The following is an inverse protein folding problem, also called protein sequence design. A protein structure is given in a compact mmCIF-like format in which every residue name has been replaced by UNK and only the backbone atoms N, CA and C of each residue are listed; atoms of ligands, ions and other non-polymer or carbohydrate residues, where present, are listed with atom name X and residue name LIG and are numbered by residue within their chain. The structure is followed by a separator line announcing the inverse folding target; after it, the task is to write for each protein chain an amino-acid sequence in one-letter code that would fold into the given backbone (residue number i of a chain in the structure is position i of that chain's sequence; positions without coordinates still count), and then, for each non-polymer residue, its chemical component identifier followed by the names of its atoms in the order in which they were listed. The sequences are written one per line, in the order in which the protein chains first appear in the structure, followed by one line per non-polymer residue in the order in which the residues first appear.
data_IF_421164145292
#
_entry.id   IF_421164145292
#
_cell.length_a   1.000
_cell.length_b   1.000
_cell.length_c   1.000
_cell.angle_alpha   90.00
_cell.angle_beta   90.00
_cell.angle_gamma   90.00
#
_symmetry.space_group_name_H-M   'P 1'
#
loop_
_entity.id
_entity.type
_entity.pdbx_description
1 polymer ?
#
# COMPACT_ATOMS: atom_id res chain seq x y z
N UNK A 1 -20.56 -7.10 8.80
CA UNK A 1 -18.92 -6.30 8.61
C UNK A 1 -17.95 -7.02 9.74
N UNK A 2 -17.46 -8.31 9.90
CA UNK A 2 -17.16 -9.13 10.30
C UNK A 2 -15.56 -8.93 10.10
N UNK A 3 -15.77 -9.18 8.87
CA UNK A 3 -14.43 -9.48 8.06
C UNK A 3 -13.33 -8.63 8.13
N UNK A 4 -13.39 -7.49 7.65
CA UNK A 4 -12.30 -6.30 7.83
C UNK A 4 -12.03 -6.12 8.94
N UNK A 5 -12.29 -7.03 10.47
CA UNK A 5 -11.39 -6.49 11.64
C UNK A 5 -10.95 -7.31 11.71
N UNK A 6 -10.80 -8.65 11.64
CA UNK A 6 -10.26 -9.89 11.85
C UNK A 6 -9.02 -10.45 11.04
N UNK A 7 -8.72 -9.24 9.72
CA UNK A 7 -7.76 -9.46 8.77
C UNK A 7 -6.85 -7.95 8.85
N UNK A 8 -7.23 -6.92 10.26
CA UNK A 8 -6.59 -6.32 10.29
C UNK A 8 -5.81 -6.56 11.47
N UNK A 9 -6.59 -7.35 12.04
CA UNK A 9 -5.77 -7.71 13.64
C UNK A 9 -4.36 -8.68 13.85
N UNK A 10 -5.01 -9.42 12.60
CA UNK A 10 -3.96 -10.65 12.00
C UNK A 10 -2.69 -9.86 11.71
N UNK A 11 -2.96 -8.62 10.61
CA UNK A 11 -1.82 -7.98 10.15
C UNK A 11 -1.04 -7.32 11.50
N UNK A 12 -1.92 -7.00 12.00
CA UNK A 12 -1.26 -6.29 13.34
C UNK A 12 -0.10 -7.35 14.22
N UNK A 13 -0.71 -8.23 14.27
CA UNK A 13 -0.42 -9.17 14.91
C UNK A 13 1.08 -9.90 14.61
N UNK A 14 1.14 -9.92 13.14
CA UNK A 14 2.46 -10.20 12.61
C UNK A 14 3.69 -9.45 12.11
N UNK A 15 2.95 -7.98 11.96
CA UNK A 15 3.76 -6.97 12.01
C UNK A 15 4.43 -6.55 13.59
N UNK A 16 4.14 -6.99 14.59
CA UNK A 16 4.59 -7.13 16.08
C UNK A 16 5.18 -8.23 16.37
N UNK A 17 5.08 -9.22 15.57
CA UNK A 17 6.02 -10.48 16.21
C UNK A 17 6.70 -10.95 15.33
N UNK A 18 7.17 -9.39 14.09
CA UNK A 18 8.85 -8.97 13.52
C UNK A 18 9.19 -7.86 14.36
N UNK A 19 8.92 -7.51 15.56
CA UNK A 19 9.36 -5.89 15.89
C UNK A 19 8.71 -4.78 15.31
N UNK A 20 8.08 -4.86 14.50
CA UNK A 20 7.28 -3.50 13.97
C UNK A 20 6.84 -2.97 14.94
N UNK A 21 6.98 -1.88 15.35
CA UNK A 21 6.76 -0.86 16.33
C UNK A 21 4.87 -0.35 15.45
N UNK A 22 3.99 -0.48 16.07
CA UNK A 22 2.70 0.15 15.18
C UNK A 22 2.64 1.48 16.04
N UNK A 23 3.13 2.33 15.21
CA UNK A 23 3.11 3.79 15.73
C UNK A 23 1.51 4.45 15.18
N UNK A 24 1.45 5.82 15.37
CA UNK A 24 0.53 6.30 14.85
C UNK A 24 0.24 6.25 13.41
N UNK A 25 1.68 6.70 12.59
CA UNK A 25 1.75 6.27 11.24
C UNK A 25 1.51 5.36 10.58
N UNK A 26 1.95 4.85 11.07
CA UNK A 26 1.74 3.36 10.55
C UNK A 26 0.31 2.55 10.55
N UNK A 27 -0.42 2.96 11.53
CA UNK A 27 -1.94 2.60 11.78
C UNK A 27 -2.65 3.38 10.86
N UNK A 28 -2.17 4.69 10.32
CA UNK A 28 -2.78 5.37 9.47
C UNK A 28 -2.86 4.78 8.03
N UNK A 29 -1.52 3.99 7.72
CA UNK A 29 -1.46 3.66 6.46
C UNK A 29 -1.59 2.19 6.15
N UNK A 30 -1.97 1.53 7.53
CA UNK A 30 -2.75 0.10 7.36
C UNK A 30 -4.37 0.55 7.18
N UNK A 31 -4.57 1.42 8.04
CA UNK A 31 -6.02 1.50 7.66
C UNK A 31 -6.26 2.41 6.21
N UNK A 32 -5.69 3.08 5.08
CA UNK A 32 -5.85 3.65 3.70
C UNK A 32 -5.57 2.23 2.96
N UNK A 33 -4.78 1.35 3.19
CA UNK A 33 -4.55 0.19 2.78
C UNK A 33 -5.38 -1.07 2.24
N UNK A 34 -5.97 -0.88 3.55
CA UNK A 34 -7.00 -1.47 3.80
C UNK A 34 -8.35 -1.54 3.15
N UNK A 35 -8.74 -0.32 3.77
CA UNK A 35 -9.91 0.30 2.93
C UNK A 35 -10.31 0.49 1.77
N UNK A 36 -9.35 0.82 0.75
CA UNK A 36 -9.44 1.13 -0.40
C UNK A 36 -8.50 0.08 -1.65
N UNK A 37 -9.02 -0.31 -2.50
CA UNK A 37 -7.68 -0.62 -3.72
C UNK A 37 -7.14 0.35 -4.04
N UNK A 38 -6.28 0.75 -3.56
CA UNK A 38 -5.36 1.65 -3.98
C UNK A 38 -4.20 1.39 -5.03
N UNK A 39 -4.74 2.19 -6.03
CA UNK A 39 -3.71 1.54 -7.17
C UNK A 39 -2.33 1.88 -7.67
N UNK A 40 -1.98 3.05 -6.81
CA UNK A 40 -0.57 3.61 -6.73
C UNK A 40 -0.18 3.73 -5.25
N UNK A 41 1.03 3.41 -5.22
CA UNK A 41 1.85 4.09 -4.17
C UNK A 41 1.57 5.84 -3.75
N UNK A 42 1.37 6.28 -4.68
CA UNK A 42 1.19 7.89 -5.09
C UNK A 42 0.35 8.17 -4.42
N UNK A 43 -0.89 7.64 -4.51
CA UNK A 43 -2.11 7.39 -4.27
C UNK A 43 -2.32 7.33 -2.53
N UNK A 44 -1.99 6.26 -1.92
CA UNK A 44 -1.76 6.14 -0.73
C UNK A 44 -0.73 7.19 0.21
N UNK A 45 0.05 7.76 -0.75
CA UNK A 45 0.88 8.81 0.04
C UNK A 45 0.01 10.10 -0.08
N UNK A 46 -0.66 10.29 -1.04
CA UNK A 46 -1.41 11.45 -1.35
C UNK A 46 -2.86 11.79 0.07
N UNK A 47 -3.21 10.39 0.38
CA UNK A 47 -4.75 9.71 1.54
C UNK A 47 -3.64 10.33 2.65
N UNK A 48 -2.49 9.78 2.84
CA UNK A 48 -1.96 9.48 4.29
C UNK A 48 -1.24 11.23 4.66
N UNK A 49 -1.33 11.45 3.45
CA UNK A 49 -0.59 13.09 4.05
C UNK A 49 -1.35 13.97 4.44
N UNK A 50 -2.67 14.09 4.02
CA UNK A 50 -3.98 14.42 4.02
C UNK A 50 -4.50 14.44 5.58
N UNK A 51 -4.11 13.45 6.09
CA UNK A 51 -4.75 12.86 7.65
C UNK A 51 -3.21 12.98 8.03
N UNK A 52 -1.78 12.81 7.97
CA UNK A 52 -0.70 13.51 9.47
C UNK A 52 0.32 13.78 8.18
N UNK A 53 0.83 15.05 8.08
CA UNK A 53 1.62 15.69 7.07
C UNK A 53 2.92 15.36 7.08
N UNK A 54 3.49 14.58 8.41
CA UNK A 54 4.67 14.02 8.16
C UNK A 54 4.74 12.62 7.85
N UNK A 55 3.49 12.63 6.75
CA UNK A 55 3.66 10.76 6.41
C UNK A 55 4.73 11.30 5.04
N UNK A 56 5.90 11.35 4.76
CA UNK A 56 6.77 11.22 3.65
C UNK A 56 6.69 10.22 2.97
N UNK A 57 6.64 10.10 1.55
CA UNK A 57 6.81 8.53 0.66
C UNK A 57 7.26 7.85 0.93
N UNK A 58 8.99 8.29 1.29
CA UNK A 58 10.19 6.67 2.09
C UNK A 58 8.68 6.11 3.24
N UNK A 59 8.45 6.95 3.65
CA UNK A 59 7.36 6.46 5.06
C UNK A 59 6.31 5.17 4.25
N UNK A 60 6.00 5.62 3.48
CA UNK A 60 4.85 4.49 3.02
C UNK A 60 5.60 3.70 2.38
N UNK A 61 6.75 3.61 1.48
CA UNK A 61 7.46 2.30 1.10
C UNK A 61 8.22 1.45 1.74
N UNK A 62 8.04 1.90 2.82
CA UNK A 62 8.74 1.31 4.05
C UNK A 62 7.87 0.60 4.91
N UNK A 63 6.53 1.18 4.86
CA UNK A 63 5.51 0.62 5.54
C UNK A 63 5.12 -0.60 4.41
N UNK A 64 5.02 -0.47 2.90
CA UNK A 64 4.88 -1.12 2.44
C UNK A 64 5.36 -2.26 1.92
N UNK A 65 6.98 -2.10 1.94
CA UNK A 65 8.04 -3.31 2.45
C UNK A 65 7.66 -4.35 3.74
N UNK A 66 7.30 -3.76 4.93
CA UNK A 66 6.57 -4.66 6.09
C UNK A 66 5.86 -5.26 5.78
N UNK A 67 4.30 -4.88 4.89
CA UNK A 67 3.52 -5.88 4.73
C UNK A 67 3.70 -6.93 3.62
N UNK A 68 4.78 -6.54 2.54
CA UNK A 68 5.20 -7.25 1.69
C UNK A 68 6.24 -8.46 1.86
N UNK A 69 6.73 -8.24 2.86
CA UNK A 69 7.70 -9.02 3.86
C UNK A 69 6.76 -10.35 4.68
N UNK A 70 5.69 -9.65 5.19
CA UNK A 70 4.76 -10.68 5.88
C UNK A 70 3.59 -10.77 5.08
N UNK A 71 3.82 -11.14 3.92
CA UNK A 71 3.33 -11.28 2.79
C UNK A 71 1.81 -11.30 2.99
N UNK A 72 1.39 -10.07 3.38
CA UNK A 72 0.15 -9.34 3.84
C UNK A 72 -0.74 -9.00 1.92
N UNK A 73 0.76 -7.69 1.47
CA UNK A 73 0.62 -7.23 0.49
C UNK A 73 1.18 -7.94 -0.87
N UNK A 74 0.86 -7.49 -2.04
CA UNK A 74 1.72 -7.91 -3.18
C UNK A 74 1.94 -6.84 -4.02
N UNK A 75 3.03 -6.26 -4.66
CA UNK A 75 3.04 -4.98 -5.94
C UNK A 75 2.87 -5.55 -7.17
N UNK A 76 2.47 -5.46 -7.72
CA UNK A 76 2.12 -5.88 -9.29
C UNK A 76 2.53 -3.91 -10.07
N UNK A 77 4.00 -4.57 -10.89
CA UNK A 77 4.10 -3.18 -11.78
C UNK A 77 3.82 -3.26 -13.00
N UNK A 78 2.71 -3.28 -13.60
CA UNK A 78 2.21 -2.60 -15.22
C UNK A 78 2.57 -1.75 -15.94
N UNK A 79 3.37 -2.22 -16.69
CA UNK A 79 3.19 -0.82 -17.87
C UNK A 79 2.70 -1.49 -18.95
N UNK A 80 2.12 -0.57 -19.87
CA UNK A 80 1.53 -1.39 -20.94
C UNK A 80 2.00 0.04 -21.84
N UNK A 81 2.68 -0.37 -22.84
CA UNK A 81 3.16 0.16 -23.92
C UNK A 81 3.02 -0.21 -25.28
N UNK A 82 1.74 0.94 -26.11
CA UNK A 82 0.68 0.24 -26.98
C UNK A 82 1.99 1.02 -28.20
N UNK A 83 2.21 0.53 -28.78
CA UNK A 83 3.09 1.24 -30.10
C UNK A 83 1.89 0.91 -31.05
N UNK A 84 1.14 1.97 -31.81
CA UNK A 84 0.40 1.53 -32.76
C UNK A 84 1.55 1.44 -34.03
N UNK A 85 1.70 0.24 -34.38
CA UNK A 85 2.63 0.28 -36.05
C UNK A 85 1.02 0.38 -36.89
N UNK A 86 1.44 1.95 -37.12
CA UNK A 86 0.75 2.53 -38.86
C UNK A 86 1.60 1.44 -39.56
N UNK A 87 0.14 0.44 -39.81
CA UNK A 87 0.92 -0.46 -41.31
C UNK A 87 0.21 0.68 -42.26
N UNK A 88 0.72 1.64 -42.99
CA UNK A 88 0.78 2.48 -44.37
C UNK A 88 0.40 1.67 -45.25
N UNK A 89 -0.68 1.21 -45.41
CA UNK A 89 -1.24 0.69 -46.90
C UNK A 89 -1.41 1.28 -47.96
N UNK A 90 -0.50 1.06 -48.46
CA UNK A 90 -0.15 1.34 -49.59
C UNK A 90 -1.00 1.39 -50.76
#
# INVERSE_FOLDING_TARGET
MTQTTQTRDKIIKMLKDRGCRMTKQRRILLDIILEDNCSSCKEIYYRASKKDKSIGTATVYRMLNALEEIGAVTRKNIIVVNLDDKEEEA
#
